data_IF_478057610580
#
_entry.id   IF_478057610580
#
_cell.length_a   1.000
_cell.length_b   1.000
_cell.length_c   1.000
_cell.angle_alpha   90.00
_cell.angle_beta   90.00
_cell.angle_gamma   90.00
#
_symmetry.space_group_name_H-M   'P 1'
#
loop_
_entity.id
_entity.type
_entity.pdbx_description
1 polymer ?
#
# COMPACT_ATOMS: atom_id res chain seq x y z
N UNK A 1 -10.03 11.37 9.65
CA UNK A 1 -9.30 11.24 7.67
C UNK A 1 -7.44 11.70 8.36
N UNK A 2 -7.05 13.44 9.01
CA UNK A 2 -5.74 13.79 8.69
C UNK A 2 -4.99 12.37 10.04
N UNK A 3 -6.06 12.33 10.63
CA UNK A 3 -4.91 10.93 11.36
C UNK A 3 -4.45 9.97 10.88
N UNK A 4 -5.49 9.55 10.02
CA UNK A 4 -5.05 8.28 9.26
C UNK A 4 -4.43 8.34 7.79
N UNK A 5 -3.92 9.65 7.04
CA UNK A 5 -3.23 10.03 6.72
C UNK A 5 -1.74 9.99 7.60
N UNK A 6 -1.54 10.51 8.53
CA UNK A 6 -0.28 10.60 9.57
C UNK A 6 -0.08 9.38 10.49
N UNK A 7 -0.97 8.44 10.61
CA UNK A 7 -0.59 7.08 10.81
C UNK A 7 -0.09 6.06 9.76
N UNK A 8 -0.63 6.38 8.55
CA UNK A 8 -0.02 5.67 7.33
C UNK A 8 1.40 5.62 6.80
N UNK A 9 1.59 7.25 6.71
CA UNK A 9 2.73 8.14 6.80
C UNK A 9 3.82 7.61 7.90
N UNK A 10 3.71 7.19 9.03
CA UNK A 10 4.48 6.71 9.92
C UNK A 10 4.40 5.28 9.90
N UNK A 11 3.41 4.36 9.27
CA UNK A 11 3.91 3.13 8.78
C UNK A 11 4.73 2.89 7.62
N UNK A 12 4.78 3.95 6.47
CA UNK A 12 5.50 3.82 5.26
C UNK A 12 6.78 4.24 6.06
N UNK A 13 6.90 5.08 6.77
CA UNK A 13 8.34 5.62 7.38
C UNK A 13 9.37 4.29 8.22
N UNK A 14 8.24 3.52 8.83
CA UNK A 14 8.79 2.25 9.61
C UNK A 14 9.12 0.95 8.43
N UNK A 15 8.39 0.99 7.44
CA UNK A 15 8.41 -0.06 6.41
C UNK A 15 10.34 0.52 6.06
N UNK A 16 10.28 1.42 5.55
CA UNK A 16 12.02 1.87 5.30
C UNK A 16 13.07 1.16 6.29
N UNK A 17 12.42 1.37 7.48
CA UNK A 17 13.33 1.06 8.77
C UNK A 17 13.54 -0.42 8.40
N UNK A 18 12.70 -0.84 8.54
CA UNK A 18 12.98 -2.62 8.53
C UNK A 18 13.09 -2.78 7.88
N UNK A 19 13.31 -2.34 5.81
CA UNK A 19 13.85 -2.36 4.61
C UNK A 19 15.45 -2.33 5.30
N UNK A 20 15.95 -1.15 5.99
CA UNK A 20 17.13 -0.80 6.89
C UNK A 20 17.50 -2.16 7.33
N UNK A 21 16.67 -2.96 8.03
CA UNK A 21 17.07 -3.59 8.97
C UNK A 21 17.69 -4.98 8.18
N UNK A 22 16.99 -5.13 6.92
CA UNK A 22 17.08 -6.30 6.13
C UNK A 22 18.33 -5.77 5.56
N UNK A 23 18.64 -5.04 5.23
CA UNK A 23 19.97 -4.52 4.49
C UNK A 23 21.47 -4.59 4.91
N UNK A 24 21.45 -4.88 6.40
CA UNK A 24 22.25 -4.48 7.31
C UNK A 24 22.49 -6.07 7.57
N UNK A 25 21.15 -6.62 8.07
CA UNK A 25 21.06 -8.48 8.40
C UNK A 25 22.20 -9.19 6.93
N UNK A 26 21.63 -9.02 5.93
CA UNK A 26 22.25 -9.10 4.22
C UNK A 26 23.86 -8.69 4.64
N UNK A 27 23.98 -7.40 4.95
CA UNK A 27 25.82 -7.13 5.16
C UNK A 27 26.31 -8.16 6.12
N UNK A 28 25.96 -8.21 7.20
CA UNK A 28 26.80 -8.99 8.62
C UNK A 28 26.34 -10.24 8.33
N UNK A 29 25.22 -10.89 7.69
CA UNK A 29 25.67 -12.20 7.10
C UNK A 29 26.49 -12.66 5.84
N UNK A 30 27.05 -11.68 4.70
CA UNK A 30 28.15 -11.23 4.24
C UNK A 30 29.04 -11.97 4.68
N UNK A 31 29.47 -10.57 5.59
CA UNK A 31 30.79 -10.39 6.49
C UNK A 31 31.25 -11.83 7.10
N UNK A 32 29.77 -12.05 8.18
CA UNK A 32 30.26 -13.22 8.98
C UNK A 32 31.03 -14.33 8.10
N UNK A 33 30.05 -15.00 7.13
CA UNK A 33 30.17 -16.30 6.42
C UNK A 33 31.91 -15.92 5.79
N UNK A 34 32.53 -14.76 5.70
CA UNK A 34 33.90 -14.81 5.33
C UNK A 34 34.98 -15.16 6.40
N UNK A 35 34.56 -14.88 7.58
CA UNK A 35 35.37 -15.36 8.93
C UNK A 35 34.87 -16.49 9.30
N UNK A 36 34.05 -17.83 8.98
CA UNK A 36 34.20 -18.80 9.19
C UNK A 36 35.31 -20.08 9.04
N UNK A 37 36.21 -19.16 7.96
CA UNK A 37 37.55 -19.88 7.83
C UNK A 37 38.54 -19.86 8.82
N UNK A 38 38.65 -19.21 9.38
CA UNK A 38 40.07 -18.06 10.01
C UNK A 38 39.48 -18.33 11.57
N UNK A 39 40.87 -18.98 12.12
CA UNK A 39 40.30 -18.71 13.54
C UNK A 39 40.01 -17.74 14.36
N UNK A 40 39.10 -16.22 13.76
CA UNK A 40 38.76 -14.97 14.34
C UNK A 40 37.28 -15.30 14.44
N UNK A 41 36.98 -15.05 15.57
CA UNK A 41 35.97 -14.51 16.24
C UNK A 41 34.74 -13.49 14.90
N UNK A 42 33.57 -14.02 14.88
CA UNK A 42 33.34 -13.05 13.49
C UNK A 42 32.65 -11.99 14.20
N UNK A 43 33.22 -10.83 13.57
CA UNK A 43 32.39 -9.51 14.00
C UNK A 43 31.31 -9.22 15.08
N UNK A 44 29.42 -10.31 14.22
CA UNK A 44 28.89 -10.51 14.88
C UNK A 44 28.47 -11.54 15.71
N UNK A 45 28.07 -11.65 16.78
CA UNK A 45 27.88 -12.96 17.39
C UNK A 45 26.77 -13.42 16.86
N UNK A 46 26.99 -14.19 16.53
CA UNK A 46 25.24 -15.28 16.22
C UNK A 46 24.03 -15.27 16.85
N UNK A 47 23.79 -14.54 18.31
CA UNK A 47 22.66 -14.46 19.21
C UNK A 47 22.24 -13.27 18.63
N UNK A 48 23.19 -12.23 18.62
CA UNK A 48 22.69 -10.75 18.75
C UNK A 48 22.16 -10.77 16.76
N UNK A 49 22.44 -11.52 15.89
CA UNK A 49 22.26 -11.52 14.66
C UNK A 49 20.35 -12.42 14.44
N UNK A 50 20.43 -13.34 15.04
CA UNK A 50 19.29 -13.78 14.50
C UNK A 50 18.25 -13.23 16.04
N UNK A 51 18.42 -12.69 17.07
CA UNK A 51 17.48 -12.13 18.28
C UNK A 51 17.51 -10.45 16.98
N UNK A 52 18.17 -9.88 16.47
CA UNK A 52 17.45 -8.67 15.58
C UNK A 52 17.15 -9.44 14.32
N UNK A 53 17.11 -11.00 14.08
CA UNK A 53 16.44 -10.79 12.42
C UNK A 53 14.82 -11.16 13.43
N UNK A 54 14.69 -12.04 13.84
CA UNK A 54 13.26 -12.59 14.59
C UNK A 54 12.58 -11.19 15.00
N UNK A 55 13.35 -10.19 16.02
CA UNK A 55 12.42 -9.22 16.50
C UNK A 55 12.03 -8.31 15.91
N UNK A 56 12.49 -8.08 14.51
CA UNK A 56 12.41 -7.30 13.51
C UNK A 56 11.76 -7.67 12.48
N UNK A 57 11.39 -8.77 12.40
CA UNK A 57 10.47 -9.80 11.10
C UNK A 57 8.87 -10.07 12.17
N UNK A 58 8.89 -9.72 13.36
CA UNK A 58 7.93 -9.80 14.67
C UNK A 58 7.06 -8.13 14.55
N UNK A 59 8.19 -7.15 14.95
CA UNK A 59 7.48 -6.39 14.85
C UNK A 59 7.28 -5.71 13.60
N UNK A 60 7.55 -6.51 12.25
CA UNK A 60 7.01 -5.96 11.13
C UNK A 60 5.68 -6.66 11.06
N UNK A 61 5.47 -8.11 11.07
CA UNK A 61 4.19 -8.44 11.01
C UNK A 61 2.99 -7.67 12.07
N UNK A 62 3.33 -6.88 13.43
CA UNK A 62 2.58 -5.72 13.85
C UNK A 62 2.32 -4.67 12.56
N UNK A 63 3.30 -4.41 12.52
CA UNK A 63 3.23 -2.77 11.25
C UNK A 63 2.71 -3.39 9.88
N UNK A 64 2.67 -4.72 9.31
CA UNK A 64 1.45 -4.88 8.43
C UNK A 64 -0.04 -5.21 8.97
N UNK A 65 -0.46 -5.50 10.25
CA UNK A 65 -1.70 -5.78 10.72
C UNK A 65 -1.89 -4.26 10.96
N UNK A 66 -1.59 -2.94 11.51
CA UNK A 66 -1.82 -1.84 12.00
C UNK A 66 -1.79 -1.40 10.54
N UNK A 67 -1.29 -1.08 8.99
CA UNK A 67 -1.04 -1.00 8.43
C UNK A 67 -3.16 -1.50 7.64
N UNK A 68 -2.83 -2.70 7.75
CA UNK A 68 -4.48 -3.33 6.96
C UNK A 68 -5.46 -2.83 7.88
N UNK A 69 -5.19 -2.75 9.11
CA UNK A 69 -6.66 -1.38 9.94
C UNK A 69 -6.63 -0.42 9.56
N UNK A 70 -5.80 0.38 9.28
CA UNK A 70 -5.35 1.72 8.77
C UNK A 70 -5.45 1.96 7.08
N UNK A 71 -6.22 0.75 6.51
CA UNK A 71 -6.77 0.64 4.94
C UNK A 71 -7.99 1.67 4.99
N UNK A 72 -8.90 3.11 4.16
CA UNK A 72 -9.69 3.04 4.28
C UNK A 72 -11.50 2.44 3.68
N UNK A 73 -12.29 2.40 4.15
CA UNK A 73 -13.38 1.60 4.45
C UNK A 73 -13.75 1.22 2.56
N UNK A 74 -13.55 2.09 1.64
CA UNK A 74 -13.41 2.07 0.26
C UNK A 74 -13.04 0.44 -0.81
N UNK A 75 -11.80 0.80 0.24
CA UNK A 75 -10.78 -0.82 -0.16
C UNK A 75 -11.60 -2.28 0.03
N UNK A 76 -11.94 -1.95 1.46
CA UNK A 76 -12.89 -2.90 2.11
C UNK A 76 -13.83 -3.90 1.39
N UNK A 77 -14.30 -3.22 0.11
CA UNK A 77 -15.59 -4.23 -0.56
C UNK A 77 -14.76 -4.93 -1.59
N UNK A 78 -13.47 -5.52 -1.16
CA UNK A 78 -12.44 -6.01 -1.99
C UNK A 78 -12.11 -7.21 -1.19
N UNK A 79 -12.49 -6.83 0.02
CA UNK A 79 -12.24 -8.06 1.32
C UNK A 79 -13.73 -8.70 1.75
N UNK A 80 -14.61 -9.30 0.91
CA UNK A 80 -16.06 -10.23 1.41
C UNK A 80 -15.93 -10.95 2.43
N UNK A 81 -14.73 -11.12 2.93
CA UNK A 81 -14.79 -12.06 3.85
C UNK A 81 -13.55 -11.26 5.25
N UNK A 82 -14.26 -10.02 6.17
CA UNK A 82 -13.12 -9.70 7.21
C UNK A 82 -12.68 -10.76 8.37
N UNK A 83 -13.27 -11.83 8.46
CA UNK A 83 -13.04 -12.87 9.42
C UNK A 83 -11.98 -13.35 9.31
N UNK A 84 -11.63 -13.84 7.97
CA UNK A 84 -10.62 -15.07 7.40
C UNK A 84 -9.65 -13.98 7.39
N UNK A 85 -9.61 -12.23 6.81
CA UNK A 85 -8.88 -11.28 6.65
C UNK A 85 -7.84 -11.63 8.49
N UNK A 86 -8.82 -11.32 9.23
CA UNK A 86 -8.46 -10.91 10.92
C UNK A 86 -7.52 -12.46 11.17
N UNK A 87 -8.15 -13.47 10.64
CA UNK A 87 -7.32 -14.80 11.01
C UNK A 87 -6.01 -14.93 10.42
N UNK A 88 -5.59 -14.28 9.39
CA UNK A 88 -5.02 -14.81 8.32
C UNK A 88 -3.90 -13.50 9.54
N UNK A 89 -4.12 -12.13 9.60
CA UNK A 89 -3.28 -11.59 10.67
C UNK A 89 -2.85 -12.30 12.13
N UNK A 90 -3.18 -12.26 12.68
CA UNK A 90 -3.31 -13.92 13.40
C UNK A 90 -2.54 -14.27 13.82
N UNK A 91 -2.72 -15.24 13.09
CA UNK A 91 -1.65 -16.04 12.29
C UNK A 91 -0.08 -15.85 12.21
N UNK A 92 -0.51 -14.86 11.30
CA UNK A 92 1.09 -13.55 10.91
C UNK A 92 1.88 -13.13 12.33
N UNK A 93 1.18 -12.65 12.69
CA UNK A 93 1.74 -12.18 14.18
C UNK A 93 2.50 -12.90 15.43
N UNK A 94 1.17 -14.25 15.35
CA UNK A 94 1.51 -15.16 16.45
C UNK A 94 2.48 -16.14 15.94
N UNK A 95 2.88 -16.36 14.78
CA UNK A 95 3.78 -17.11 14.40
C UNK A 95 4.90 -16.41 13.99
N UNK A 96 5.28 -15.33 13.77
CA UNK A 96 6.72 -14.61 13.91
C UNK A 96 6.73 -14.20 15.79
N UNK A 97 5.98 -14.57 16.52
CA UNK A 97 6.27 -13.98 18.06
C UNK A 97 7.28 -15.15 17.91
N UNK A 98 6.52 -16.39 18.30
CA UNK A 98 6.73 -17.65 18.81
C UNK A 98 8.63 -18.20 18.57
N UNK A 99 8.78 -17.56 17.41
CA UNK A 99 10.42 -18.33 16.72
C UNK A 99 10.66 -16.74 17.15
N UNK A 100 10.34 -15.37 17.67
CA UNK A 100 11.13 -14.72 18.65
C UNK A 100 11.36 -14.81 19.85
N UNK A 101 10.75 -15.74 20.53
CA UNK A 101 10.13 -15.80 22.17
C UNK A 101 11.43 -17.05 22.61
N UNK A 102 11.24 -18.53 21.13
CA UNK A 102 12.60 -19.75 21.05
C UNK A 102 13.77 -19.15 20.91
N UNK A 103 14.30 -18.21 20.25
CA UNK A 103 15.52 -17.52 19.85
C UNK A 103 15.67 -16.82 20.96
N UNK A 104 15.08 -16.37 21.93
CA UNK A 104 15.46 -15.72 22.81
C UNK A 104 15.79 -16.56 24.22
N UNK A 105 15.22 -17.70 24.30
CA UNK A 105 15.30 -18.41 25.38
C UNK A 105 16.58 -19.45 24.82
N UNK A 106 16.63 -19.78 24.63
CA UNK A 106 17.69 -20.84 23.62
C UNK A 106 18.08 -20.98 22.23
N UNK A 107 18.85 -20.13 21.80
CA UNK A 107 19.40 -19.94 20.23
C UNK A 107 19.69 -21.34 19.30
N UNK A 108 20.81 -21.71 20.76
CA UNK A 108 21.19 -23.61 19.89
C UNK A 108 20.48 -24.81 19.43
N UNK A 109 19.46 -24.82 20.64
CA UNK A 109 18.40 -25.74 20.60
C UNK A 109 17.07 -25.15 19.43
N UNK A 110 17.08 -23.78 19.52
CA UNK A 110 15.58 -23.67 18.58
C UNK A 110 15.88 -22.84 17.73
N UNK A 111 16.97 -22.69 17.06
CA UNK A 111 17.23 -22.30 16.04
C UNK A 111 16.44 -22.37 14.51
N UNK A 112 16.71 -24.02 14.28
CA UNK A 112 16.13 -24.36 13.64
C UNK A 112 14.57 -24.67 13.35
N UNK A 113 14.25 -25.20 14.51
CA UNK A 113 12.67 -25.30 15.00
C UNK A 113 12.16 -23.70 14.78
N UNK A 114 12.66 -22.54 15.02
CA UNK A 114 12.57 -20.87 14.62
C UNK A 114 12.14 -20.71 13.31
N UNK A 115 13.48 -21.29 12.73
CA UNK A 115 13.61 -21.02 10.87
C UNK A 115 12.27 -21.82 10.29
N UNK A 116 12.09 -22.82 10.49
CA UNK A 116 10.92 -24.06 10.21
C UNK A 116 8.95 -23.31 10.01
N UNK A 117 8.82 -22.75 11.33
CA UNK A 117 8.46 -21.84 11.69
C UNK A 117 7.75 -20.65 10.91
N UNK A 118 9.22 -19.60 10.72
CA UNK A 118 8.67 -18.80 9.98
C UNK A 118 8.48 -18.89 8.83
N UNK A 119 9.58 -19.94 7.99
CA UNK A 119 9.41 -20.64 6.82
C UNK A 119 7.91 -21.04 6.48
N UNK A 120 6.90 -21.70 7.70
CA UNK A 120 5.95 -22.00 7.35
C UNK A 120 4.40 -20.68 7.58
N UNK A 121 5.15 -20.15 7.45
CA UNK A 121 4.39 -18.59 7.01
C UNK A 121 4.46 -18.31 6.07
N UNK A 122 5.21 -18.45 4.71
CA UNK A 122 5.34 -18.49 3.33
C UNK A 122 4.13 -19.53 3.12
N UNK A 123 3.99 -20.38 3.63
CA UNK A 123 3.13 -21.38 2.66
C UNK A 123 2.22 -20.97 2.90
N UNK A 124 1.24 -19.80 3.74
CA UNK A 124 0.04 -19.55 4.00
C UNK A 124 -0.27 -18.38 2.79
N UNK A 125 0.78 -18.08 2.35
CA UNK A 125 1.36 -16.80 0.83
C UNK A 125 0.89 -17.54 -0.06
N UNK A 126 0.11 -18.22 -0.76
CA UNK A 126 0.61 -18.83 -2.13
C UNK A 126 1.85 -18.53 -3.03
N UNK A 127 1.52 -17.67 -3.48
CA UNK A 127 3.23 -16.96 -4.27
C UNK A 127 4.17 -16.80 -3.16
N UNK A 128 4.73 -16.81 -2.25
CA UNK A 128 5.79 -17.02 -1.70
C UNK A 128 5.84 -18.58 -1.38
N UNK A 129 4.96 -19.49 -1.61
CA UNK A 129 5.32 -20.80 -1.49
C UNK A 129 6.15 -21.29 -2.49
N UNK A 130 6.24 -20.75 -3.76
CA UNK A 130 7.00 -20.88 -4.64
C UNK A 130 8.67 -20.53 -4.45
N UNK A 131 8.73 -19.72 -3.47
CA UNK A 131 10.09 -19.10 -2.95
C UNK A 131 10.29 -20.23 -2.08
N UNK A 132 9.59 -20.40 -0.95
CA UNK A 132 9.34 -21.14 -0.18
C UNK A 132 9.69 -22.74 -0.33
N UNK A 133 9.74 -23.27 -1.46
CA UNK A 133 9.90 -24.28 -2.39
C UNK A 133 11.50 -24.14 -2.62
N UNK A 134 11.95 -23.44 -3.29
CA UNK A 134 13.49 -23.01 -3.59
C UNK A 134 14.19 -23.01 -2.46
N UNK A 135 13.56 -22.33 -1.00
CA UNK A 135 14.53 -21.74 0.03
C UNK A 135 14.88 -23.24 0.75
N UNK A 136 13.63 -23.67 1.01
CA UNK A 136 13.29 -25.84 1.26
C UNK A 136 14.26 -26.35 0.88
N UNK A 137 14.03 -26.30 -0.47
CA UNK A 137 15.14 -26.95 -1.64
C UNK A 137 16.89 -26.76 -1.52
N UNK A 138 17.25 -25.47 -1.51
CA UNK A 138 18.21 -24.66 -1.24
C UNK A 138 19.20 -25.16 0.54
N UNK A 139 18.16 -25.34 1.75
CA UNK A 139 18.47 -25.47 2.71
C UNK A 139 18.98 -27.16 2.72
N UNK A 140 18.05 -27.99 2.36
CA UNK A 140 17.70 -29.48 2.51
C UNK A 140 18.86 -30.19 1.31
N UNK A 141 19.09 -29.25 0.10
CA UNK A 141 19.95 -30.59 -1.09
C UNK A 141 20.98 -29.71 -1.05
N UNK A 142 21.49 -28.91 -0.55
CA UNK A 142 23.01 -28.71 -0.47
C UNK A 142 23.77 -29.38 0.72
N UNK A 143 23.27 -30.22 1.17
CA UNK A 143 23.85 -31.23 1.88
C UNK A 143 24.16 -30.65 3.75
N UNK A 144 24.67 -31.31 4.26
CA UNK A 144 25.62 -30.53 5.14
C UNK A 144 27.00 -30.69 5.51
N UNK A 145 28.03 -29.51 5.95
CA UNK A 145 28.97 -29.60 6.34
C UNK A 145 29.55 -30.47 7.22
N UNK A 146 31.39 -30.85 7.31
CA UNK A 146 31.77 -31.66 8.00
C UNK A 146 31.29 -31.91 9.18
N UNK A 147 31.49 -30.29 9.87
CA UNK A 147 30.94 -30.19 11.08
C UNK A 147 29.60 -30.20 11.41
N UNK A 148 28.52 -30.58 10.70
CA UNK A 148 27.23 -30.79 10.71
C UNK A 148 26.26 -30.04 10.55
N UNK A 149 26.76 -28.89 10.24
CA UNK A 149 26.18 -27.29 9.84
C UNK A 149 25.65 -27.23 8.27
N UNK A 150 24.42 -26.47 8.08
CA UNK A 150 24.13 -26.92 6.78
C UNK A 150 24.23 -25.70 5.83
N UNK A 151 25.02 -26.24 4.68
CA UNK A 151 25.71 -25.60 3.66
C UNK A 151 24.75 -24.66 2.76
N UNK A 152 23.29 -24.85 3.09
CA UNK A 152 22.52 -24.09 2.60
C UNK A 152 21.97 -23.02 3.29
N UNK A 153 22.56 -22.93 4.08
CA UNK A 153 21.91 -21.58 5.27
C UNK A 153 22.09 -20.46 4.90
N UNK A 154 23.46 -19.94 4.68
CA UNK A 154 23.98 -18.74 4.01
C UNK A 154 23.38 -18.44 2.86
N UNK A 155 22.46 -19.09 1.92
CA UNK A 155 22.01 -19.18 0.59
C UNK A 155 20.71 -19.22 1.18
N UNK A 156 20.02 -19.59 1.83
CA UNK A 156 18.54 -19.20 2.43
C UNK A 156 17.87 -18.02 2.88
N UNK A 157 19.25 -17.26 3.91
CA UNK A 157 19.13 -16.12 4.27
C UNK A 157 19.01 -15.09 3.19
N UNK A 158 19.83 -15.24 2.54
CA UNK A 158 19.48 -14.00 1.22
C UNK A 158 18.39 -14.32 0.53
N UNK A 159 17.85 -15.31 0.35
CA UNK A 159 16.47 -15.59 -0.34
C UNK A 159 15.70 -14.96 0.54
N UNK A 160 15.68 -15.37 2.08
CA UNK A 160 14.51 -14.92 3.30
C UNK A 160 14.54 -13.56 3.17
N UNK A 161 15.64 -12.58 2.99
CA UNK A 161 15.91 -10.79 3.47
C UNK A 161 15.45 -10.23 1.74
N UNK A 162 15.82 -11.15 0.64
CA UNK A 162 14.98 -9.83 -0.09
C UNK A 162 13.87 -10.42 -0.71
N UNK A 163 13.26 -11.27 0.00
CA UNK A 163 11.79 -11.49 0.17
C UNK A 163 11.27 -10.88 1.28
N UNK A 164 11.77 -10.36 2.14
CA UNK A 164 11.45 -9.59 3.34
C UNK A 164 11.94 -7.77 2.85
N UNK A 165 12.61 -7.69 2.06
CA UNK A 165 12.86 -6.41 1.14
C UNK A 165 11.44 -6.38 0.26
N UNK A 166 11.19 -7.10 -0.31
CA UNK A 166 10.41 -7.25 -1.46
C UNK A 166 9.04 -6.27 -0.77
N UNK A 167 8.74 -7.46 0.57
CA UNK A 167 7.46 -7.38 1.37
C UNK A 167 7.42 -6.27 1.85
N UNK A 168 7.89 -5.39 2.32
CA UNK A 168 8.35 -3.84 3.16
C UNK A 168 8.41 -3.53 1.71
N UNK A 169 8.29 -3.08 0.74
CA UNK A 169 8.74 -2.38 -0.27
C UNK A 169 6.79 -2.32 -0.76
N UNK A 170 6.42 -3.36 -1.01
CA UNK A 170 5.08 -3.54 -1.21
C UNK A 170 4.12 -2.84 -0.18
N UNK A 171 4.79 -3.47 1.36
CA UNK A 171 3.65 -2.73 2.33
C UNK A 171 3.42 -0.71 2.46
N UNK A 172 5.11 -0.16 1.92
CA UNK A 172 5.50 0.64 2.15
C UNK A 172 4.21 1.68 1.07
N UNK A 173 4.60 1.02 -0.35
CA UNK A 173 3.85 1.85 -1.62
C UNK A 173 2.39 1.58 -0.96
N UNK A 174 1.34 0.46 -0.56
CA UNK A 174 -0.07 0.65 0.06
C UNK A 174 0.14 1.38 0.95
N UNK A 175 0.77 1.22 2.08
CA UNK A 175 0.61 2.66 2.72
C UNK A 175 0.47 4.11 2.41
N UNK A 176 1.58 4.54 1.51
CA UNK A 176 1.16 5.59 0.06
C UNK A 176 0.16 5.85 -0.19
N UNK A 177 -0.25 4.75 -1.04
CA UNK A 177 -1.60 4.54 -1.64
C UNK A 177 -2.54 4.88 -0.64
N UNK A 178 -2.69 3.89 0.72
CA UNK A 178 -3.46 4.57 1.50
C UNK A 178 -3.60 6.11 2.40
N UNK A 179 -2.53 6.44 2.48
CA UNK A 179 -2.37 7.89 2.83
C UNK A 179 -2.85 8.55 1.45
N UNK A 180 -2.81 8.54 0.59
CA UNK A 180 -3.09 9.28 -0.68
C UNK A 180 -4.62 9.76 -1.00
N UNK A 181 -5.18 8.44 -0.60
CA UNK A 181 -6.89 8.36 -0.77
C UNK A 181 -7.10 9.24 0.01
N UNK A 182 -6.62 8.75 1.69
CA UNK A 182 -6.98 9.70 2.42
C UNK A 182 -7.41 11.30 2.32
N UNK A 183 -5.41 12.12 1.79
CA UNK A 183 -5.70 13.08 1.19
C UNK A 183 -6.64 13.70 -0.13
N UNK A 184 -7.06 12.86 -0.47
CA UNK A 184 -7.99 13.42 -1.44
C UNK A 184 -9.25 13.26 -0.78
N UNK A 185 -9.99 12.34 -0.14
CA UNK A 185 -11.06 12.30 0.62
C UNK A 185 -11.00 13.79 1.37
N UNK A 186 -9.98 14.00 2.21
CA UNK A 186 -9.72 15.25 2.72
C UNK A 186 -9.99 16.56 1.75
N UNK A 187 -9.24 16.49 0.73
CA UNK A 187 -9.34 17.73 0.30
C UNK A 187 -11.17 17.92 -0.60
N UNK A 188 -11.85 16.68 -0.98
CA UNK A 188 -13.13 16.48 -1.41
C UNK A 188 -14.05 17.09 0.07
N UNK A 189 -13.99 16.45 1.49
CA UNK A 189 -14.33 17.38 2.29
C UNK A 189 -14.64 19.18 2.50
N UNK A 190 -13.10 19.34 2.27
CA UNK A 190 -12.57 20.91 2.99
C UNK A 190 -13.27 21.50 1.50
N UNK A 191 -13.38 20.60 1.10
CA UNK A 191 -12.68 22.07 -0.82
C UNK A 191 -14.05 21.82 -2.02
N UNK A 192 -14.88 20.70 -1.24
CA UNK A 192 -15.55 19.61 -1.82
C UNK A 192 -15.95 20.27 -3.35
N UNK A 193 -16.82 19.18 -4.45
CA UNK A 193 -17.65 20.07 -5.07
C UNK A 193 -18.79 21.34 -5.00
N UNK A 194 -18.68 22.38 -4.41
CA UNK A 194 -19.44 23.41 -4.74
C UNK A 194 -20.20 23.94 -5.90
N UNK A 195 -21.18 22.73 -6.16
CA UNK A 195 -22.08 22.76 -7.27
C UNK A 195 -22.85 23.43 -6.68
N UNK A 196 -23.26 24.50 -5.96
CA UNK A 196 -23.49 25.28 -5.90
C UNK A 196 -23.07 26.81 -6.92
N UNK A 197 -24.12 26.72 -7.88
CA UNK A 197 -24.17 27.66 -9.24
C UNK A 197 -23.18 28.59 -9.35
N UNK A 198 -22.64 29.48 -8.07
CA UNK A 198 -22.15 30.40 -8.18
C UNK A 198 -20.88 30.22 -7.92
N UNK A 199 -19.84 30.07 -9.03
CA UNK A 199 -18.33 29.54 -8.77
C UNK A 199 -17.56 30.23 -7.84
N UNK A 200 -16.99 29.47 -6.92
CA UNK A 200 -16.00 29.89 -6.08
C UNK A 200 -14.81 29.93 -6.27
N UNK A 201 -14.21 30.78 -6.89
CA UNK A 201 -12.63 31.04 -7.57
C UNK A 201 -12.24 30.55 -6.72
N UNK A 202 -11.89 29.95 -5.59
CA UNK A 202 -10.59 29.70 -4.71
C UNK A 202 -10.56 27.72 -5.04
N UNK A 203 -11.95 27.32 -4.81
CA UNK A 203 -12.00 25.80 -5.42
C UNK A 203 -11.53 25.44 -6.78
N UNK A 204 -12.25 26.32 -7.65
CA UNK A 204 -11.37 26.05 -9.45
C UNK A 204 -10.07 26.49 -9.57
N UNK A 205 -9.12 27.45 -8.16
CA UNK A 205 -8.13 27.50 -8.29
C UNK A 205 -6.84 26.46 -7.85
N UNK A 206 -7.62 25.84 -6.76
CA UNK A 206 -6.97 24.31 -5.84
C UNK A 206 -7.51 23.52 -6.82
N UNK A 207 -8.24 23.42 -6.99
CA UNK A 207 -8.60 21.51 -7.94
C UNK A 207 -7.83 21.40 -9.03
N UNK A 208 -7.19 22.44 -9.70
CA UNK A 208 -6.60 22.69 -11.18
C UNK A 208 -4.89 22.26 -10.86
N UNK A 209 -5.03 23.42 -9.35
CA UNK A 209 -3.09 22.90 -9.19
C UNK A 209 -3.32 21.06 -8.55
N UNK A 210 -4.12 20.91 -8.14
CA UNK A 210 -4.25 19.46 -7.20
C UNK A 210 -4.04 18.55 -8.74
N UNK A 211 -4.96 18.73 -9.54
CA UNK A 211 -4.75 17.80 -10.46
C UNK A 211 -3.30 17.73 -11.23
N UNK A 212 -2.65 18.76 -11.35
CA UNK A 212 -1.89 19.01 -12.00
C UNK A 212 -0.45 18.48 -11.38
N UNK A 213 -0.46 18.28 -9.93
CA UNK A 213 0.67 17.83 -9.43
C UNK A 213 0.54 16.24 -9.06
N UNK A 214 -0.52 15.89 -9.30
CA UNK A 214 -0.38 14.25 -9.73
C UNK A 214 -0.76 13.36 -10.82
N UNK A 215 -1.40 14.10 -11.65
CA UNK A 215 -1.63 13.88 -13.18
C UNK A 215 -1.14 14.64 -14.13
N UNK A 216 0.56 14.56 -14.04
CA UNK A 216 0.73 15.04 -15.84
C UNK A 216 0.80 14.40 -16.53
N UNK A 217 -0.76 14.81 -17.58
CA UNK A 217 -0.62 14.11 -18.82
C UNK A 217 0.48 14.11 -19.57
N UNK A 218 0.97 13.39 -20.03
CA UNK A 218 2.44 13.38 -21.36
C UNK A 218 2.27 14.24 -21.53
N UNK A 219 3.35 15.83 -22.21
CA UNK A 219 3.44 16.54 -22.26
C UNK A 219 2.89 16.37 -23.86
N UNK A 220 2.46 16.51 -24.42
CA UNK A 220 1.76 16.86 -25.68
C UNK A 220 1.67 18.04 -26.11
N UNK A 221 2.85 18.70 -26.43
CA UNK A 221 3.30 20.25 -26.45
C UNK A 221 2.07 20.42 -28.31
N UNK A 222 1.00 20.02 -28.19
CA UNK A 222 0.74 20.26 -29.74
C UNK A 222 -1.32 21.05 -29.56
N UNK A 223 -1.63 21.54 -28.57
CA UNK A 223 -2.98 21.66 -28.45
C UNK A 223 -3.53 22.91 -28.37
N UNK A 224 -2.31 24.31 -29.19
CA UNK A 224 -3.01 25.31 -29.07
C UNK A 224 -3.45 26.10 -29.52
N UNK A 225 -4.19 25.39 -30.63
CA UNK A 225 -4.45 26.12 -32.19
C UNK A 225 -6.01 25.79 -32.62
N UNK A 226 -6.92 25.22 -31.65
CA UNK A 226 -8.66 24.94 -32.01
C UNK A 226 -9.64 25.25 -31.11
N UNK A 227 -8.83 26.03 -29.79
CA UNK A 227 -10.27 26.35 -28.94
C UNK A 227 -10.88 28.01 -29.35
N UNK A 228 -10.67 28.69 -30.32
CA UNK A 228 -10.73 29.50 -30.92
C UNK A 228 -12.02 29.68 -32.28
N UNK A 229 -12.41 28.33 -32.27
CA UNK A 229 -13.70 28.18 -33.56
C UNK A 229 -14.78 27.57 -33.09
N UNK A 230 -14.87 27.32 -31.58
CA UNK A 230 -16.62 26.60 -30.92
C UNK A 230 -17.09 27.71 -30.39
N UNK A 231 -16.45 28.56 -29.80
CA UNK A 231 -17.42 29.80 -28.98
C UNK A 231 -18.40 30.28 -30.19
N UNK A 232 -18.04 30.46 -31.37
CA UNK A 232 -18.66 31.21 -32.34
C UNK A 232 -20.28 30.48 -32.74
N UNK A 233 -20.10 28.91 -32.87
CA UNK A 233 -21.18 28.09 -32.91
C UNK A 233 -22.16 28.28 -31.96
N UNK A 234 -21.52 27.82 -31.06
CA UNK A 234 -22.93 28.00 -29.81
C UNK A 234 -24.01 29.47 -29.85
N UNK A 235 -22.98 30.50 -29.81
CA UNK A 235 -23.60 31.80 -29.76
C UNK A 235 -24.66 31.81 -30.76
N UNK A 236 -25.00 31.15 -32.10
CA UNK A 236 -25.32 30.97 -32.87
C UNK A 236 -26.79 30.26 -33.04
N UNK A 237 -26.93 29.00 -32.15
CA UNK A 237 -27.94 28.15 -32.03
C UNK A 237 -28.85 28.71 -30.82
N UNK A 238 -28.16 29.64 -29.47
CA UNK A 238 -29.14 30.01 -28.86
C UNK A 238 -30.08 31.42 -29.40
N UNK A 239 -29.24 31.89 -30.59
CA UNK A 239 -30.50 32.90 -30.92
C UNK A 239 -31.29 32.71 -32.02
N UNK A 240 -31.35 30.96 -31.98
CA UNK A 240 -33.07 30.71 -33.16
C UNK A 240 -33.36 30.19 -32.21
N UNK A 241 -32.80 29.81 -30.90
CA UNK A 241 -33.95 29.59 -30.02
C UNK A 241 -35.16 30.31 -29.81
N UNK A 242 -34.81 31.73 -29.33
CA UNK A 242 -35.23 32.60 -28.53
C UNK A 242 -36.37 33.24 -29.67
N UNK A 243 -36.00 33.58 -30.98
CA UNK A 243 -36.62 33.85 -32.28
C UNK A 243 -37.99 33.00 -32.26
N UNK A 244 -37.64 31.38 -31.69
CA UNK A 244 -39.20 30.73 -32.11
C UNK A 244 -40.47 30.95 -31.31
N UNK A 245 -39.86 31.06 -29.80
CA UNK A 245 -40.61 31.61 -28.99
C UNK A 245 -41.37 32.99 -28.78
N UNK A 246 -40.78 33.84 -29.61
CA UNK A 246 -41.65 34.67 -29.85
C UNK A 246 -43.05 35.18 -30.30
N UNK A 247 -42.99 33.99 -31.36
CA UNK A 247 -44.27 33.50 -32.54
C UNK A 247 -45.65 32.85 -31.69
N UNK A 248 -45.17 32.00 -30.81
CA UNK A 248 -46.53 31.44 -30.23
C UNK A 248 -46.62 32.02 -28.99
N UNK A 249 -46.94 33.06 -28.83
CA UNK A 249 -47.54 34.01 -27.75
C UNK A 249 -48.87 34.23 -28.18
N UNK A 250 -49.70 34.52 -29.28
CA UNK A 250 -50.74 35.75 -29.97
C UNK A 250 -52.10 34.65 -29.54
N UNK A 251 -52.23 33.75 -28.91
CA UNK A 251 -53.69 32.94 -28.63
C UNK A 251 -54.77 33.29 -27.27
N UNK A 252 -55.28 34.41 -27.55
CA UNK A 252 -56.27 34.75 -26.81
C UNK A 252 -57.12 33.58 -26.64
N UNK A 253 -57.71 33.07 -25.13
CA UNK A 253 -58.83 32.35 -24.44
C UNK A 253 -59.75 33.21 -24.14
N UNK A 254 -60.86 33.50 -24.91
CA UNK A 254 -61.95 33.15 -24.22
C UNK A 254 -62.43 33.43 -23.15
N UNK A 255 -63.27 34.60 -22.82
CA UNK A 255 -64.42 34.53 -21.71
C UNK A 255 -65.64 34.08 -21.80
N UNK A 256 -65.67 32.93 -20.20
CA UNK A 256 -66.51 32.56 -20.43
C UNK A 256 -67.16 32.59 -19.04
N UNK A 257 -68.47 33.44 -19.08
CA UNK A 257 -68.71 33.42 -17.27
C UNK A 257 -70.24 32.41 -17.02
N UNK A 258 -70.01 31.36 -16.42
CA UNK A 258 -71.54 31.10 -15.73
C UNK A 258 -70.69 30.60 -14.21
N UNK A 259 -71.75 31.37 -13.24
CA UNK A 259 -73.21 31.16 -12.98
C UNK A 259 -73.52 30.39 -12.04
N UNK A 260 -74.11 30.52 -10.74
CA UNK A 260 -75.03 30.22 -10.28
C UNK A 260 -75.00 28.98 -9.08
N UNK A 261 -75.02 29.28 -7.78
CA UNK A 261 -75.92 28.67 -7.02
C UNK A 261 -75.78 27.25 -6.48
N UNK A 262 -75.76 27.12 -4.71
CA UNK A 262 -75.64 25.78 -4.14
C UNK A 262 -74.83 26.30 -2.96
#
# INVERSE_FOLDING_TARGET
MRQLANVNFTLALLCLVYCGINMTLIFVNYVNSHYEGEEKDAPVSPIMFHLVEFWATFCFAILECISLISTPKALRTIYNDPLMLKLILFFNIVASFVPALLVTMNLELFEVVSHEIDYSKLFMTCLAAMVALVQLGCYNLMGRTSDGDMRGEVLAHYCEFIFEIISSLIAFFFCLENKFIADKEIGFILYGTHNDGLGCHICHDQSIQFEQTYFLPPHNSNYHHHQKGLDHTAARLQRQGDNQQAQSSSVLPHHSTYGSLG
#
